data_IF_252809879909
#
_entry.id   IF_252809879909
#
_cell.length_a   1.000
_cell.length_b   1.000
_cell.length_c   1.000
_cell.angle_alpha   90.00
_cell.angle_beta   90.00
_cell.angle_gamma   90.00
#
_symmetry.space_group_name_H-M   'P 1'
#
loop_
_entity.id
_entity.type
_entity.pdbx_description
1 polymer ?
#
# COMPACT_ATOMS: atom_id res chain seq x y z
N UNK A 1 8.22 2.15 -20.48
CA UNK A 1 9.03 2.86 -21.40
C UNK A 1 10.70 1.96 -21.08
N UNK A 2 10.95 1.91 -20.08
CA UNK A 2 12.62 1.66 -20.11
C UNK A 2 12.76 0.39 -20.39
N UNK A 3 12.16 -0.61 -20.11
CA UNK A 3 12.16 -1.78 -20.63
C UNK A 3 12.18 -2.07 -22.26
N UNK A 4 11.83 -1.41 -23.67
CA UNK A 4 11.38 -1.13 -24.06
C UNK A 4 12.80 -0.03 -24.80
N UNK A 5 12.73 0.43 -24.40
CA UNK A 5 14.45 0.87 -24.78
C UNK A 5 15.72 0.27 -24.13
N UNK A 6 15.58 -0.33 -22.69
CA UNK A 6 17.21 -1.42 -23.17
C UNK A 6 16.66 -2.67 -23.93
N UNK A 7 15.54 -2.49 -24.67
CA UNK A 7 15.54 -4.06 -25.57
C UNK A 7 16.25 -3.62 -27.03
N UNK A 8 15.66 -2.19 -26.99
CA UNK A 8 15.89 -1.29 -28.56
C UNK A 8 18.13 -1.39 -28.82
N UNK A 9 18.00 -1.15 -27.24
CA UNK A 9 19.67 -1.16 -27.39
C UNK A 9 20.49 -2.39 -27.72
N UNK A 10 19.78 -3.43 -27.80
CA UNK A 10 20.22 -4.32 -28.18
C UNK A 10 20.51 -4.45 -29.87
N UNK A 11 19.75 -3.55 -30.49
CA UNK A 11 19.55 -3.86 -31.91
C UNK A 11 20.38 -2.40 -32.36
N UNK A 12 21.16 -2.46 -33.92
CA UNK A 12 21.43 -1.31 -34.63
C UNK A 12 20.67 0.05 -34.61
N UNK A 13 21.22 1.54 -33.90
CA UNK A 13 21.06 2.56 -34.19
C UNK A 13 20.96 3.10 -35.06
N UNK A 14 19.81 3.41 -36.14
CA UNK A 14 20.09 4.08 -37.66
C UNK A 14 19.86 5.68 -37.21
N UNK A 15 20.46 6.57 -37.70
CA UNK A 15 20.37 7.87 -37.66
C UNK A 15 20.88 8.26 -39.22
N UNK A 16 19.93 9.83 -39.95
CA UNK A 16 20.25 10.52 -40.58
C UNK A 16 20.62 11.81 -40.41
N UNK A 17 22.11 12.34 -41.07
CA UNK A 17 22.61 13.31 -40.50
C UNK A 17 22.41 14.34 -41.74
N UNK A 18 22.62 15.16 -41.59
CA UNK A 18 23.01 16.53 -42.66
C UNK A 18 23.63 17.52 -42.62
N UNK A 19 24.91 17.79 -42.77
CA UNK A 19 25.90 18.85 -42.31
C UNK A 19 25.77 19.58 -43.43
N UNK A 20 25.98 21.19 -42.80
CA UNK A 20 26.95 21.80 -43.26
C UNK A 20 27.73 22.90 -42.91
N UNK A 21 29.03 22.98 -42.97
CA UNK A 21 29.89 23.46 -42.08
C UNK A 21 30.64 24.16 -43.58
N UNK A 22 31.35 25.39 -42.41
CA UNK A 22 32.01 26.52 -42.97
C UNK A 22 33.01 26.38 -41.93
N UNK A 23 34.21 26.29 -42.71
CA UNK A 23 35.50 26.96 -41.78
C UNK A 23 36.15 27.75 -42.39
N UNK A 24 37.00 28.38 -41.44
CA UNK A 24 38.17 29.45 -41.98
C UNK A 24 39.26 29.19 -41.03
N UNK A 25 40.21 28.89 -41.40
CA UNK A 25 41.40 28.38 -41.21
C UNK A 25 42.21 29.36 -41.77
N UNK A 26 43.58 29.38 -40.63
CA UNK A 26 44.43 30.13 -40.73
C UNK A 26 46.07 29.45 -39.90
N UNK A 27 46.65 28.68 -40.33
CA UNK A 27 47.54 28.00 -40.05
C UNK A 27 49.14 29.01 -40.18
N UNK A 28 48.86 30.36 -40.00
CA UNK A 28 50.10 30.79 -39.85
C UNK A 28 50.88 31.90 -41.12
N UNK A 29 49.88 31.64 -42.23
CA UNK A 29 49.78 32.67 -43.23
C UNK A 29 49.27 34.46 -42.86
N UNK A 30 49.51 35.20 -44.10
CA UNK A 30 48.66 36.21 -44.33
C UNK A 30 47.04 36.30 -44.59
N UNK A 31 46.79 35.19 -44.86
CA UNK A 31 45.41 34.86 -45.50
C UNK A 31 44.56 33.80 -44.60
N UNK A 32 43.34 33.73 -44.38
CA UNK A 32 42.10 33.00 -44.14
C UNK A 32 42.08 31.64 -45.33
N UNK A 33 42.26 30.62 -45.00
CA UNK A 33 41.58 29.68 -45.95
C UNK A 33 40.18 29.09 -46.01
N UNK A 34 39.51 29.31 -46.48
CA UNK A 34 37.98 28.95 -46.61
C UNK A 34 37.37 27.79 -47.14
N UNK A 35 37.02 26.73 -46.21
CA UNK A 35 36.57 25.42 -46.29
C UNK A 35 35.11 25.64 -46.37
N UNK A 36 34.12 24.74 -47.17
CA UNK A 36 32.61 24.66 -47.52
C UNK A 36 32.47 23.03 -47.41
N UNK A 37 31.38 22.67 -46.51
CA UNK A 37 31.45 20.99 -46.85
C UNK A 37 30.15 20.90 -46.52
N UNK A 38 29.91 19.89 -47.46
CA UNK A 38 28.45 19.76 -47.47
C UNK A 38 28.27 18.26 -47.15
N UNK A 39 27.51 17.74 -46.33
CA UNK A 39 27.73 16.30 -46.08
C UNK A 39 25.38 15.77 -45.72
N UNK A 40 25.60 14.78 -46.34
CA UNK A 40 24.48 13.63 -46.19
C UNK A 40 23.88 12.31 -46.06
N UNK A 41 24.16 11.66 -44.83
CA UNK A 41 24.86 10.51 -44.81
C UNK A 41 24.05 9.99 -43.73
N UNK A 42 23.56 8.44 -44.12
CA UNK A 42 22.93 7.10 -42.93
C UNK A 42 23.75 6.66 -42.22
N UNK A 43 24.01 6.84 -40.66
CA UNK A 43 24.77 6.06 -40.00
C UNK A 43 24.05 5.25 -39.32
N UNK A 44 24.86 4.51 -39.28
CA UNK A 44 24.15 2.97 -38.60
C UNK A 44 25.21 2.13 -37.37
N UNK A 45 25.17 2.24 -35.78
CA UNK A 45 25.96 2.69 -35.23
C UNK A 45 25.26 1.10 -34.23
N UNK A 46 26.28 -0.04 -34.19
CA UNK A 46 25.40 -0.82 -33.09
C UNK A 46 26.68 -1.51 -32.06
N UNK A 47 26.82 -1.93 -30.73
CA UNK A 47 27.19 -1.96 -29.80
C UNK A 47 27.04 -3.80 -30.13
N UNK A 48 27.81 -4.74 -30.18
CA UNK A 48 28.12 -5.92 -30.47
C UNK A 48 27.96 -6.58 -28.46
N UNK A 49 26.82 -6.99 -28.12
CA UNK A 49 27.25 -7.57 -26.57
C UNK A 49 27.41 -8.82 -26.53
N UNK A 50 29.09 -9.37 -26.65
CA UNK A 50 30.04 -10.45 -26.47
C UNK A 50 29.92 -10.61 -25.16
N UNK A 51 30.19 -9.60 -24.13
CA UNK A 51 29.92 -10.15 -23.02
C UNK A 51 28.38 -10.05 -22.06
N UNK A 52 27.40 -9.80 -22.63
CA UNK A 52 26.09 -9.86 -22.12
C UNK A 52 26.16 -8.63 -21.60
N UNK A 53 26.67 -7.20 -21.78
CA UNK A 53 26.54 -6.22 -20.99
C UNK A 53 24.59 -5.63 -21.17
N UNK A 54 24.78 -5.28 -22.43
CA UNK A 54 23.13 -4.97 -22.51
C UNK A 54 22.04 -6.14 -21.92
N UNK A 55 22.47 -7.16 -22.25
CA UNK A 55 21.14 -8.47 -21.97
C UNK A 55 20.98 -8.45 -20.37
N UNK A 56 22.55 -8.73 -19.76
CA UNK A 56 21.81 -7.86 -18.39
C UNK A 56 21.15 -6.85 -17.79
N UNK A 57 21.15 -5.47 -18.67
CA UNK A 57 21.26 -4.32 -18.49
C UNK A 57 19.53 -4.24 -18.66
N UNK A 58 19.30 -5.27 -20.04
CA UNK A 58 18.04 -5.63 -20.40
C UNK A 58 16.67 -6.63 -19.08
N UNK A 59 17.80 -7.43 -18.14
CA UNK A 59 17.04 -8.11 -17.25
C UNK A 59 16.80 -7.41 -16.44
N UNK A 60 17.91 -6.39 -15.95
CA UNK A 60 17.38 -5.40 -14.29
C UNK A 60 16.09 -4.50 -14.90
N UNK A 61 15.91 -4.01 -16.34
CA UNK A 61 14.65 -3.57 -16.17
C UNK A 61 13.68 -4.46 -16.68
N UNK A 62 13.78 -5.17 -16.99
CA UNK A 62 12.61 -6.73 -16.90
C UNK A 62 12.15 -6.46 -15.54
N UNK A 63 12.89 -7.29 -14.52
CA UNK A 63 12.38 -7.41 -13.06
C UNK A 63 12.32 -5.72 -12.23
N UNK A 64 12.77 -4.89 -12.72
CA UNK A 64 12.06 -3.14 -12.65
C UNK A 64 10.79 -3.38 -12.78
N UNK A 65 10.51 -3.45 -14.10
CA UNK A 65 9.39 -3.49 -14.47
C UNK A 65 8.15 -4.19 -13.60
N UNK A 66 8.76 -5.95 -13.41
CA UNK A 66 7.94 -6.48 -12.71
C UNK A 66 7.47 -6.13 -11.59
N UNK A 67 8.77 -5.89 -10.46
CA UNK A 67 8.91 -5.08 -9.79
C UNK A 67 7.93 -4.45 -9.34
N UNK A 68 7.39 -3.38 -10.33
CA UNK A 68 6.23 -2.26 -10.21
C UNK A 68 5.17 -2.43 -10.46
N UNK A 69 4.89 -3.52 -11.19
CA UNK A 69 3.20 -4.40 -11.52
C UNK A 69 2.96 -5.05 -10.09
N UNK A 70 4.15 -6.23 -9.46
CA UNK A 70 3.84 -6.33 -7.90
C UNK A 70 3.37 -5.37 -6.85
N UNK A 71 4.54 -4.10 -7.05
CA UNK A 71 3.79 -3.46 -6.27
C UNK A 71 2.39 -2.59 -6.41
N UNK A 72 1.74 -2.51 -7.63
CA UNK A 72 0.64 -2.27 -7.62
C UNK A 72 -0.41 -3.04 -7.08
N UNK A 73 -0.36 -4.31 -7.36
CA UNK A 73 -0.61 -5.55 -6.39
C UNK A 73 -0.68 -4.96 -5.08
N UNK A 74 0.19 -5.25 -4.53
CA UNK A 74 0.29 -4.90 -3.16
C UNK A 74 -0.53 -4.05 -2.19
N UNK A 75 -0.20 -2.89 -3.04
CA UNK A 75 -0.71 -1.51 -3.27
C UNK A 75 -2.35 -1.49 -3.00
N UNK A 76 -3.05 -2.23 -4.24
CA UNK A 76 -4.53 -2.53 -4.18
C UNK A 76 -4.70 -3.34 -2.93
N UNK A 77 -4.14 -4.41 -2.81
CA UNK A 77 -4.67 -5.38 -1.32
C UNK A 77 -4.76 -4.80 -0.36
N UNK A 78 -3.93 -3.77 -0.45
CA UNK A 78 -3.59 -2.76 0.98
C UNK A 78 -4.75 -2.00 1.14
N UNK A 79 -4.89 -0.99 -0.24
CA UNK A 79 -6.16 -0.46 0.16
C UNK A 79 -7.59 -1.09 -0.15
N UNK A 80 -7.61 -1.73 -0.69
CA UNK A 80 -9.02 -2.51 -0.32
C UNK A 80 -9.09 -3.06 0.82
N UNK A 81 -8.27 -3.55 1.65
CA UNK A 81 -8.66 -4.04 3.42
C UNK A 81 -8.43 -2.86 3.80
N UNK A 82 -8.10 -1.73 3.69
CA UNK A 82 -8.26 -0.60 4.74
C UNK A 82 -9.87 -0.22 4.60
N UNK A 83 -9.84 0.06 3.13
CA UNK A 83 -11.68 0.29 2.71
C UNK A 83 -12.29 -0.87 3.78
N UNK A 84 -12.30 -1.88 3.96
CA UNK A 84 -13.14 -2.67 4.36
C UNK A 84 -13.09 -2.84 5.65
N UNK A 85 -11.93 -2.59 6.43
CA UNK A 85 -11.52 -2.31 8.12
C UNK A 85 -12.49 -1.15 8.65
N UNK A 86 -12.48 0.40 7.33
CA UNK A 86 -13.14 1.42 7.61
C UNK A 86 -14.39 1.74 7.60
N UNK A 87 -14.93 0.55 6.56
CA UNK A 87 -16.11 0.67 6.55
C UNK A 87 -16.88 -0.54 7.95
N UNK A 88 -16.64 -1.02 8.35
CA UNK A 88 -16.84 -2.56 9.56
C UNK A 88 -16.55 -1.08 10.97
N UNK A 89 -15.29 -0.26 11.01
CA UNK A 89 -15.12 0.63 12.05
C UNK A 89 -16.86 1.10 11.75
N UNK A 90 -16.98 2.06 10.51
CA UNK A 90 -17.93 3.11 10.60
C UNK A 90 -19.36 2.01 10.82
N UNK A 91 -19.69 1.25 10.38
CA UNK A 91 -20.81 0.12 10.52
C UNK A 91 -21.11 0.19 12.14
N UNK A 92 -20.01 0.08 12.54
CA UNK A 92 -19.46 -0.44 14.53
C UNK A 92 -19.81 1.04 15.14
N UNK A 93 -19.50 2.25 14.53
CA UNK A 93 -19.72 3.62 15.46
C UNK A 93 -21.07 3.78 15.33
N UNK A 94 -22.09 3.40 14.09
CA UNK A 94 -23.90 3.96 13.72
C UNK A 94 -24.28 3.06 14.92
N UNK A 95 -23.80 1.39 15.13
CA UNK A 95 -24.33 0.81 16.22
C UNK A 95 -24.05 1.59 17.75
N UNK A 96 -22.94 1.76 18.03
CA UNK A 96 -22.60 2.44 18.98
C UNK A 96 -23.48 3.73 19.52
N UNK A 97 -23.67 4.60 18.32
CA UNK A 97 -24.33 5.52 18.01
C UNK A 97 -26.24 5.22 18.91
N UNK A 98 -26.52 4.38 18.05
CA UNK A 98 -27.52 3.40 18.33
C UNK A 98 -27.91 3.09 19.82
N UNK A 99 -27.00 2.45 20.45
CA UNK A 99 -26.89 1.74 21.88
C UNK A 99 -27.13 3.36 22.59
N UNK A 100 -26.03 4.20 22.01
CA UNK A 100 -26.12 5.36 23.09
C UNK A 100 -27.62 6.24 23.25
N UNK A 101 -28.25 6.10 21.80
CA UNK A 101 -28.74 7.13 22.08
C UNK A 101 -30.79 6.19 22.72
N UNK A 102 -30.45 4.81 22.25
CA UNK A 102 -31.59 4.35 23.75
C UNK A 102 -31.25 4.03 24.95
N UNK A 103 -29.85 4.06 25.40
CA UNK A 103 -29.65 4.45 26.32
C UNK A 103 -29.92 5.94 26.89
N UNK A 104 -29.50 6.93 25.96
CA UNK A 104 -29.91 8.42 26.74
C UNK A 104 -31.87 8.33 26.53
N UNK A 105 -32.49 7.99 25.69
CA UNK A 105 -34.27 7.54 26.01
C UNK A 105 -34.04 7.41 27.11
N UNK A 106 -33.53 5.54 27.92
CA UNK A 106 -34.17 5.11 28.91
C UNK A 106 -33.67 5.74 30.41
N UNK A 107 -32.46 6.86 30.16
CA UNK A 107 -32.37 7.44 31.22
C UNK A 107 -32.94 8.56 31.44
N UNK A 108 -33.43 9.71 30.27
CA UNK A 108 -34.32 10.65 29.93
C UNK A 108 -35.45 9.99 31.17
N UNK A 109 -36.31 9.00 31.03
CA UNK A 109 -37.48 8.29 31.76
C UNK A 109 -36.91 8.09 33.25
N UNK A 110 -35.82 7.52 33.31
CA UNK A 110 -35.25 7.86 34.43
C UNK A 110 -35.26 8.54 35.78
N UNK A 111 -34.52 9.93 34.75
CA UNK A 111 -34.67 11.03 35.34
C UNK A 111 -36.12 11.62 35.95
N UNK A 112 -36.80 11.21 34.71
CA UNK A 112 -38.37 11.72 35.27
C UNK A 112 -38.66 10.86 36.05
N UNK A 113 -38.61 9.68 36.71
CA UNK A 113 -39.15 8.85 37.61
C UNK A 113 -38.52 8.80 38.68
N UNK A 114 -37.32 9.54 38.51
CA UNK A 114 -36.73 9.83 39.81
C UNK A 114 -37.08 10.97 40.62
N UNK A 115 -37.36 11.88 39.33
CA UNK A 115 -38.02 13.54 40.07
C UNK A 115 -39.39 12.90 40.95
N UNK A 116 -40.19 11.90 40.16
CA UNK A 116 -41.68 11.82 40.56
C UNK A 116 -41.12 11.45 42.19
N UNK A 117 -40.25 10.38 42.44
CA UNK A 117 -40.27 9.96 43.97
C UNK A 117 -39.72 11.13 44.74
N UNK A 118 -39.07 11.68 44.31
CA UNK A 118 -38.32 13.07 45.50
C UNK A 118 -39.48 13.63 45.28
N UNK A 119 -39.98 14.16 44.67
CA UNK A 119 -41.27 15.17 44.55
C UNK A 119 -42.28 14.61 45.58
N UNK A 120 -42.97 13.28 45.85
CA UNK A 120 -43.24 12.77 46.49
C UNK A 120 -42.61 11.99 47.50
N UNK A 121 -41.44 12.53 48.26
CA UNK A 121 -40.93 12.31 49.07
C UNK A 121 -40.70 10.56 49.99
N UNK A 122 -40.57 9.71 48.26
CA UNK A 122 -40.11 8.91 48.39
C UNK A 122 -38.57 8.19 48.41
N UNK A 123 -37.96 9.49 47.86
CA UNK A 123 -36.21 9.39 47.65
C UNK A 123 -35.77 10.51 47.80
N UNK A 124 -34.24 10.53 48.10
CA UNK A 124 -33.63 11.52 48.45
C UNK A 124 -33.16 12.48 46.97
N UNK A 125 -32.95 13.76 46.85
CA UNK A 125 -32.68 14.84 45.72
C UNK A 125 -31.38 14.29 45.57
N UNK A 126 -30.15 13.43 46.44
CA UNK A 126 -29.14 13.24 45.55
C UNK A 126 -29.34 11.66 44.58
N UNK A 127 -30.55 11.16 44.37
CA UNK A 127 -31.07 10.15 43.62
C UNK A 127 -31.19 10.60 42.35
N UNK A 128 -32.05 11.67 42.63
CA UNK A 128 -32.36 12.40 41.42
C UNK A 128 -31.46 13.22 40.32
N UNK A 129 -30.45 13.86 41.71
CA UNK A 129 -29.00 14.30 41.07
C UNK A 129 -28.45 13.43 40.40
N UNK A 130 -28.29 12.35 40.80
CA UNK A 130 -27.58 11.47 40.29
C UNK A 130 -27.76 10.95 38.99
N UNK A 131 -29.38 10.65 38.62
CA UNK A 131 -29.79 10.65 37.53
C UNK A 131 -29.98 11.77 36.39
N UNK A 132 -29.80 12.81 36.74
CA UNK A 132 -29.35 14.01 35.85
C UNK A 132 -27.91 14.13 35.60
N UNK A 133 -27.08 13.74 36.36
CA UNK A 133 -25.28 13.55 35.85
C UNK A 133 -25.12 12.11 34.91
N UNK A 134 -26.09 10.93 35.37
CA UNK A 134 -26.15 10.13 34.21
C UNK A 134 -25.97 10.30 32.68
N UNK A 135 -27.81 10.99 32.88
CA UNK A 135 -27.97 11.82 31.34
C UNK A 135 -27.32 12.71 30.98
N UNK A 136 -26.43 13.41 31.70
CA UNK A 136 -25.93 14.46 31.13
C UNK A 136 -24.73 13.84 30.70
N UNK A 137 -23.85 13.03 31.24
CA UNK A 137 -22.91 12.10 30.69
C UNK A 137 -23.07 11.52 29.76
N UNK A 138 -24.29 11.25 29.07
CA UNK A 138 -24.74 9.82 27.93
C UNK A 138 -24.74 10.79 26.97
N UNK A 139 -25.68 11.91 26.94
CA UNK A 139 -26.01 13.13 25.92
C UNK A 139 -24.17 13.77 25.47
N UNK A 140 -22.96 13.52 26.20
CA UNK A 140 -22.00 13.97 25.72
C UNK A 140 -21.72 12.99 24.17
N UNK A 141 -22.13 11.57 24.81
CA UNK A 141 -21.41 10.89 23.29
C UNK A 141 -22.03 10.74 22.19
N UNK A 142 -23.09 11.82 22.07
CA UNK A 142 -23.74 11.64 20.80
C UNK A 142 -23.19 12.43 19.87
N UNK A 143 -22.89 13.63 20.21
CA UNK A 143 -21.84 14.72 19.55
C UNK A 143 -20.35 14.17 18.92
N UNK A 144 -19.76 13.49 20.12
CA UNK A 144 -18.88 12.94 19.96
C UNK A 144 -18.93 11.75 18.85
N UNK A 145 -19.93 10.88 18.88
CA UNK A 145 -20.11 9.63 17.82
C UNK A 145 -20.34 9.94 16.35
N UNK A 146 -21.26 11.25 16.23
CA UNK A 146 -21.72 11.94 15.11
C UNK A 146 -20.31 12.44 14.45
N UNK A 147 -19.33 12.77 15.20
CA UNK A 147 -18.19 13.31 14.51
C UNK A 147 -16.93 12.61 14.16
N UNK A 148 -17.41 11.49 15.41
CA UNK A 148 -16.51 10.28 14.94
C UNK A 148 -16.84 9.47 13.13
N UNK A 149 -18.04 9.05 13.37
CA UNK A 149 -18.81 9.26 12.07
C UNK A 149 -18.48 9.74 10.46
N UNK A 150 -18.69 10.91 10.66
CA UNK A 150 -18.48 12.09 9.89
C UNK A 150 -16.97 11.76 9.08
N UNK A 151 -16.03 11.94 9.88
CA UNK A 151 -14.27 11.54 10.05
C UNK A 151 -14.42 10.35 9.42
N UNK A 152 -14.95 9.08 9.49
CA UNK A 152 -14.43 8.06 9.20
C UNK A 152 -15.17 7.89 8.05
N UNK A 153 -16.46 8.71 7.62
CA UNK A 153 -16.93 8.86 6.24
C UNK A 153 -16.33 9.27 5.42
N UNK A 154 -15.23 10.77 5.66
CA UNK A 154 -14.23 11.18 4.79
C UNK A 154 -13.08 10.14 4.66
N UNK A 155 -12.44 9.36 5.96
CA UNK A 155 -11.55 8.42 5.06
C UNK A 155 -11.90 7.32 4.46
N UNK A 156 -13.06 7.10 4.39
CA UNK A 156 -13.41 6.05 3.31
C UNK A 156 -13.43 6.79 2.03
N UNK A 157 -13.76 8.17 1.70
CA UNK A 157 -14.00 8.73 0.73
C UNK A 157 -12.59 8.81 0.16
N UNK A 158 -11.70 9.28 0.79
CA UNK A 158 -10.48 9.68 0.64
C UNK A 158 -9.68 8.11 0.43
N UNK A 159 -10.01 7.48 0.72
CA UNK A 159 -9.47 6.20 0.23
C UNK A 159 -9.87 5.50 -1.09
N UNK A 160 -10.75 5.60 -1.43
CA UNK A 160 -12.04 5.24 -2.88
C UNK A 160 -11.59 6.16 -3.87
N UNK A 161 -10.37 7.55 -3.24
CA UNK A 161 -10.10 8.68 -4.19
C UNK A 161 -11.28 9.30 -4.53
N UNK A 162 -12.71 9.61 -3.71
CA UNK A 162 -13.47 10.46 -3.96
C UNK A 162 -13.49 12.03 -2.72
N UNK A 163 -14.17 12.54 -2.95
CA UNK A 163 -14.70 13.87 -2.35
C UNK A 163 -15.22 13.31 -1.36
N UNK A 164 -15.19 13.80 0.28
CA UNK A 164 -16.03 13.78 1.18
C UNK A 164 -17.26 14.11 0.90
N UNK A 165 -18.13 12.80 1.13
CA UNK A 165 -19.51 12.61 0.92
C UNK A 165 -20.16 10.85 2.15
N UNK A 166 -21.42 11.52 2.24
CA UNK A 166 -21.79 10.57 2.72
C UNK A 166 -21.58 8.41 2.35
N UNK A 167 -21.58 7.81 3.33
CA UNK A 167 -21.03 6.42 2.71
C UNK A 167 -22.42 5.69 2.76
N UNK A 168 -22.84 5.04 2.21
CA UNK A 168 -24.08 3.62 2.23
C UNK A 168 -23.79 2.99 3.16
N UNK A 169 -24.89 2.96 3.82
CA UNK A 169 -24.87 1.06 4.64
C UNK A 169 -25.46 0.05 4.25
N UNK A 170 -25.20 -0.53 3.79
CA UNK A 170 -25.62 -1.69 3.27
C UNK A 170 -26.73 -2.50 4.13
N UNK A 171 -25.59 -3.00 5.29
CA UNK A 171 -26.00 -4.27 6.39
C UNK A 171 -26.27 -3.39 8.05
N UNK A 172 -26.67 -3.78 8.76
CA UNK A 172 -26.50 -3.63 10.05
C UNK A 172 -24.92 -4.65 10.81
N UNK A 173 -24.18 -4.20 11.73
CA UNK A 173 -23.37 -4.63 12.00
C UNK A 173 -23.21 -6.30 11.86
N UNK A 174 -24.87 -6.59 13.03
CA UNK A 174 -24.95 -8.12 13.47
C UNK A 174 -25.64 -8.69 12.11
N UNK A 175 -25.59 -8.34 11.40
CA UNK A 175 -26.40 -9.29 9.88
C UNK A 175 -25.22 -9.85 8.75
N UNK A 176 -23.25 -9.20 9.16
CA UNK A 176 -22.42 -9.92 8.93
C UNK A 176 -22.00 -11.39 9.25
N UNK A 177 -22.04 -12.17 8.25
CA UNK A 177 -21.72 -13.55 8.98
C UNK A 177 -20.37 -13.79 8.85
N UNK A 178 -19.77 -14.31 10.28
CA UNK A 178 -18.06 -14.78 10.59
C UNK A 178 -18.10 -15.96 10.16
N UNK A 179 -17.36 -16.32 8.71
CA UNK A 179 -16.82 -17.60 8.50
C UNK A 179 -16.64 -18.60 9.48
N UNK A 180 -17.05 -20.07 9.89
CA UNK A 180 -16.25 -20.72 10.59
C UNK A 180 -15.21 -21.33 10.24
N UNK A 181 -14.70 -21.69 9.45
CA UNK A 181 -13.44 -21.89 8.87
C UNK A 181 -12.66 -21.50 7.48
N UNK A 182 -11.73 -20.72 7.60
CA UNK A 182 -10.86 -20.48 6.03
C UNK A 182 -9.95 -21.51 5.73
N UNK A 183 -9.99 -21.52 4.93
CA UNK A 183 -8.73 -22.31 3.98
C UNK A 183 -8.04 -21.84 4.50
N UNK A 184 -6.93 -22.14 5.39
CA UNK A 184 -5.64 -22.05 5.72
C UNK A 184 -4.74 -22.43 4.49
N UNK A 185 -4.11 -22.03 4.01
CA UNK A 185 -2.86 -22.70 2.95
C UNK A 185 -1.64 -23.18 3.20
N UNK A 186 -1.41 -24.21 2.53
CA UNK A 186 0.38 -24.41 2.85
C UNK A 186 0.91 -22.90 3.33
N UNK A 187 2.16 -22.68 3.85
CA UNK A 187 2.85 -21.48 4.24
C UNK A 187 3.90 -21.37 3.13
N UNK A 188 4.59 -22.69 2.44
CA UNK A 188 4.75 -22.31 1.15
C UNK A 188 4.05 -21.80 0.15
N UNK A 189 2.60 -21.67 0.13
CA UNK A 189 1.88 -20.64 -0.90
C UNK A 189 2.01 -19.67 -1.09
N UNK A 190 2.36 -19.03 0.80
CA UNK A 190 2.60 -17.35 0.74
C UNK A 190 3.57 -16.85 0.05
N UNK A 191 4.98 -17.73 -0.73
CA UNK A 191 5.41 -16.78 -1.27
C UNK A 191 5.75 -16.67 -2.88
N UNK A 192 4.59 -17.54 -2.97
CA UNK A 192 4.05 -17.78 -4.12
C UNK A 192 2.65 -16.19 -4.44
N UNK A 193 1.99 -16.36 -3.65
CA UNK A 193 0.88 -15.68 -3.86
C UNK A 193 0.94 -14.16 -3.15
N UNK A 194 1.66 -13.42 -2.33
CA UNK A 194 2.02 -12.55 -1.40
C UNK A 194 2.74 -11.06 -2.63
N UNK A 195 2.47 -10.64 -3.18
CA UNK A 195 2.67 -9.54 -4.26
C UNK A 195 3.69 -9.15 -3.49
N UNK A 196 3.83 -8.60 -2.14
CA UNK A 196 5.00 -7.79 -1.81
C UNK A 196 5.89 -8.76 -1.77
N UNK A 197 5.89 -9.75 -1.40
CA UNK A 197 6.90 -10.95 -1.82
C UNK A 197 7.50 -10.88 -2.81
N UNK A 198 7.06 -11.20 -3.96
CA UNK A 198 6.93 -11.43 -5.73
C UNK A 198 7.61 -9.62 -5.53
N UNK A 199 7.11 -8.52 -5.20
CA UNK A 199 7.73 -7.48 -5.77
C UNK A 199 9.36 -7.81 -5.07
N UNK A 200 9.68 -7.88 -3.89
CA UNK A 200 10.57 -8.02 -3.34
C UNK A 200 12.27 -8.78 -3.71
N UNK A 201 11.24 -10.25 -4.69
CA UNK A 201 11.86 -11.46 -4.92
C UNK A 201 12.52 -10.36 -6.75
N UNK A 202 11.47 -9.39 -7.39
CA UNK A 202 11.83 -8.87 -8.50
C UNK A 202 12.72 -7.87 -8.35
N UNK A 203 12.94 -6.96 -7.35
CA UNK A 203 14.24 -6.15 -6.27
C UNK A 203 15.48 -6.77 -6.65
N UNK A 204 15.19 -8.25 -5.75
CA UNK A 204 16.69 -8.55 -5.73
C UNK A 204 16.86 -8.99 -7.03
N UNK A 205 16.40 -9.77 -7.82
CA UNK A 205 16.69 -10.22 -9.37
C UNK A 205 17.35 -9.09 -10.07
N UNK A 206 16.59 -7.50 -10.07
CA UNK A 206 17.17 -6.64 -10.41
C UNK A 206 18.55 -5.96 -9.80
N UNK A 207 18.38 -6.38 -8.93
CA UNK A 207 20.20 -6.08 -8.28
C UNK A 207 21.04 -6.91 -8.49
N UNK A 208 20.82 -8.45 -8.98
CA UNK A 208 21.94 -9.04 -9.81
C UNK A 208 22.26 -8.71 -10.84
N UNK A 209 20.98 -8.58 -11.88
CA UNK A 209 21.31 -8.32 -13.03
C UNK A 209 22.59 -6.95 -13.01
N UNK A 210 22.19 -6.17 -12.11
CA UNK A 210 23.37 -4.76 -12.11
C UNK A 210 24.47 -5.18 -11.55
N UNK A 211 24.69 -5.86 -11.06
CA UNK A 211 26.01 -6.83 -10.77
C UNK A 211 26.77 -7.11 -11.95
N UNK A 212 25.72 -8.09 -12.65
CA UNK A 212 26.34 -8.41 -13.84
C UNK A 212 26.45 -7.15 -15.29
N UNK A 213 25.92 -6.16 -15.14
CA UNK A 213 25.87 -4.70 -15.61
C UNK A 213 27.91 -4.51 -15.15
N UNK A 214 27.67 -4.50 -13.97
CA UNK A 214 28.74 -3.30 -13.31
C UNK A 214 30.54 -4.64 -13.78
N UNK A 215 30.16 -5.95 -13.58
CA UNK A 215 30.94 -6.88 -14.06
C UNK A 215 31.52 -7.09 -15.92
N UNK A 216 30.91 -6.98 -16.28
CA UNK A 216 31.06 -6.38 -17.86
C UNK A 216 31.11 -5.53 -18.12
N UNK A 217 31.33 -4.15 -17.42
CA UNK A 217 31.65 -3.10 -17.56
C UNK A 217 32.98 -3.21 -17.40
N UNK A 218 34.00 -4.41 -16.85
CA UNK A 218 35.31 -4.42 -16.26
C UNK A 218 35.63 -5.19 -18.26
N UNK A 219 35.45 -5.41 -19.06
CA UNK A 219 35.69 -5.61 -20.83
C UNK A 219 35.73 -4.79 -21.82
N UNK A 220 36.85 -4.83 -22.46
CA UNK A 220 36.15 -4.12 -24.04
C UNK A 220 35.28 -4.57 -24.44
N UNK A 221 34.46 -3.04 -24.93
CA UNK A 221 33.49 -3.17 -25.73
C UNK A 221 33.74 -3.04 -27.34
N UNK A 222 32.89 -4.05 -28.13
CA UNK A 222 33.16 -3.65 -29.75
C UNK A 222 31.81 -3.29 -29.83
N UNK A 223 32.04 -1.89 -31.00
CA UNK A 223 31.44 -1.55 -31.96
C UNK A 223 31.72 -1.56 -32.98
N UNK A 224 30.46 -1.52 -34.03
CA UNK A 224 30.55 -1.47 -35.76
C UNK A 224 29.98 -0.11 -35.54
N UNK A 225 30.70 0.69 -36.62
CA UNK A 225 29.67 1.69 -37.05
C UNK A 225 29.75 1.54 -38.66
N UNK A 226 28.68 1.85 -39.47
CA UNK A 226 28.71 1.99 -40.54
C UNK A 226 28.03 2.86 -41.38
N UNK A 227 28.87 3.69 -42.32
CA UNK A 227 27.81 4.81 -42.91
C UNK A 227 27.95 5.10 -44.56
N UNK A 228 26.87 5.38 -44.72
CA UNK A 228 26.37 5.86 -46.14
C UNK A 228 25.65 7.03 -46.32
N UNK A 229 26.73 7.99 -47.52
CA UNK A 229 26.31 8.97 -47.36
C UNK A 229 26.83 9.75 -48.65
N UNK A 230 26.94 11.19 -49.27
CA UNK A 230 27.52 11.96 -50.07
C UNK A 230 27.96 13.42 -49.37
N UNK A 231 29.05 13.65 -49.44
CA UNK A 231 29.76 14.84 -49.42
C UNK A 231 30.49 15.52 -50.80
N UNK A 232 30.43 16.60 -49.87
CA UNK A 232 30.78 17.75 -51.26
C UNK A 232 31.26 19.21 -50.94
N UNK A 233 32.04 19.75 -51.37
CA UNK A 233 32.52 21.28 -51.45
C UNK A 233 31.41 22.34 -51.78
N UNK A 234 30.67 21.84 -52.68
CA UNK A 234 29.40 22.34 -53.57
C UNK A 234 28.04 21.76 -53.24
N UNK A 235 27.04 22.79 -52.96
CA UNK A 235 25.87 22.13 -52.55
C UNK A 235 25.47 21.18 -53.32
N UNK A 236 25.52 21.78 -54.72
CA UNK A 236 24.89 21.62 -56.41
C UNK A 236 25.98 20.23 -56.57
N UNK A 237 26.80 19.66 -55.98
CA UNK A 237 27.80 18.26 -56.39
C UNK A 237 27.37 17.41 -55.32
N UNK A 238 26.60 17.44 -54.50
CA UNK A 238 26.19 16.87 -52.86
C UNK A 238 26.17 15.47 -53.09
N UNK A 239 24.98 15.69 -54.53
CA UNK A 239 24.38 14.11 -54.81
C UNK A 239 25.16 13.05 -55.87
N UNK A 240 26.26 13.80 -56.55
CA UNK A 240 27.20 13.00 -56.72
C UNK A 240 28.48 12.27 -56.48
N UNK A 241 28.80 12.55 -55.35
CA UNK A 241 30.46 12.11 -54.34
C UNK A 241 29.40 11.25 -53.90
N UNK A 242 29.03 10.16 -53.59
CA UNK A 242 28.86 9.30 -53.12
C UNK A 242 30.09 8.40 -52.14
N UNK A 243 29.53 8.12 -50.62
CA UNK A 243 31.00 7.48 -50.52
C UNK A 243 30.35 6.66 -49.28
N UNK A 244 30.87 4.87 -48.68
CA UNK A 244 30.59 4.55 -47.38
C UNK A 244 32.06 3.84 -47.10
N UNK A 245 31.62 4.14 -45.35
CA UNK A 245 32.43 3.90 -44.23
C UNK A 245 31.83 2.63 -42.97
N UNK A 246 32.92 1.83 -43.42
CA UNK A 246 32.61 0.68 -42.14
C UNK A 246 34.06 0.51 -41.12
N UNK A 247 33.33 0.91 -40.09
CA UNK A 247 34.69 1.05 -38.94
C UNK A 247 34.11 -0.04 -37.73
N UNK A 248 35.06 -0.80 -37.22
CA UNK A 248 35.01 -1.28 -35.73
C UNK A 248 35.66 -0.90 -35.18
N UNK A 249 35.13 -0.40 -33.95
CA UNK A 249 36.02 -0.18 -32.55
C UNK A 249 35.84 -1.04 -31.45
N UNK A 250 37.35 -1.17 -30.80
CA UNK A 250 37.64 -2.03 -29.73
C UNK A 250 37.48 -1.22 -28.57
N UNK A 251 37.02 -0.50 -27.80
CA UNK A 251 37.28 0.42 -26.33
C UNK A 251 37.86 -0.62 -25.23
N UNK A 252 38.32 -0.65 -24.79
CA UNK A 252 39.23 -1.24 -23.07
C UNK A 252 39.35 0.15 -21.97
N UNK A 253 38.78 -0.20 -21.20
CA UNK A 253 38.70 1.00 -20.08
C UNK A 253 40.30 0.72 -19.25
N UNK A 254 41.55 1.16 -20.26
CA UNK A 254 42.94 0.68 -19.31
C UNK A 254 43.01 1.35 -17.94
N UNK A 255 42.72 2.63 -17.84
CA UNK A 255 42.92 3.50 -16.49
C UNK A 255 41.88 3.23 -15.69
N UNK A 256 40.55 3.06 -16.29
CA UNK A 256 39.67 2.77 -15.08
C UNK A 256 38.76 1.82 -14.54
N UNK A 257 39.72 0.74 -14.63
CA UNK A 257 40.19 -0.31 -14.06
C UNK A 257 39.83 -0.33 -12.55
N UNK A 258 40.70 1.26 -11.40
CA UNK A 258 39.95 0.61 -10.23
C UNK A 258 39.01 1.36 -9.91
N UNK A 259 38.67 2.05 -11.15
CA UNK A 259 36.96 3.15 -10.90
C UNK A 259 35.76 1.78 -11.19
N UNK A 260 36.12 0.80 -12.08
CA UNK A 260 35.00 -0.27 -12.55
C UNK A 260 35.07 -1.53 -11.34
N UNK A 261 36.54 -1.64 -11.08
CA UNK A 261 36.34 -2.81 -9.53
C UNK A 261 35.64 -2.17 -8.53
N UNK A 262 35.46 -1.12 -7.77
CA UNK A 262 34.85 0.06 -6.84
C UNK A 262 33.69 -0.19 -7.13
N UNK A 263 33.00 -0.04 -8.73
CA UNK A 263 31.43 -0.09 -9.15
C UNK A 263 31.01 -1.43 -8.77
N UNK A 264 31.75 -2.45 -9.42
CA UNK A 264 31.73 -3.77 -9.46
C UNK A 264 30.99 -4.04 -7.34
N UNK A 265 31.90 -3.85 -6.54
CA UNK A 265 31.75 -4.06 -5.25
C UNK A 265 30.91 -3.41 -4.35
N UNK A 266 30.77 -2.42 -5.17
CA UNK A 266 29.51 -1.75 -4.81
C UNK A 266 28.03 -2.24 -5.04
N UNK A 267 28.15 -2.90 -6.45
CA UNK A 267 26.97 -3.16 -7.08
C UNK A 267 26.53 -4.93 -5.92
N UNK A 268 27.96 -5.72 -5.44
CA UNK A 268 27.69 -6.73 -4.87
C UNK A 268 27.15 -6.39 -3.72
N UNK A 269 27.32 -5.49 -3.05
CA UNK A 269 27.35 -4.83 -1.60
C UNK A 269 25.46 -4.41 -1.50
N UNK A 270 25.04 -3.82 -2.45
CA UNK A 270 23.71 -3.54 -3.02
C UNK A 270 23.02 -4.74 -2.99
N UNK A 271 23.39 -6.05 -3.81
CA UNK A 271 23.09 -7.12 -4.00
C UNK A 271 22.65 -7.76 -2.49
N UNK A 272 23.50 -7.84 -2.09
CA UNK A 272 23.75 -8.63 -0.29
C UNK A 272 22.46 -7.23 0.93
N UNK A 273 22.31 -6.52 0.29
CA UNK A 273 21.32 -5.76 0.88
C UNK A 273 20.02 -5.97 0.65
N UNK A 274 20.06 -5.91 -0.86
CA UNK A 274 18.60 -6.51 -0.92
C UNK A 274 18.34 -7.98 -0.96
N UNK A 275 19.28 -8.95 -0.53
CA UNK A 275 18.68 -10.22 -0.45
C UNK A 275 18.35 -10.40 1.22
N UNK A 276 18.92 -9.37 2.32
CA UNK A 276 18.63 -9.17 3.55
C UNK A 276 17.53 -9.05 3.32
N UNK A 277 16.67 -7.67 2.37
CA UNK A 277 15.35 -7.15 2.36
C UNK A 277 14.08 -8.12 2.52
N UNK A 278 14.77 -9.07 1.11
CA UNK A 278 13.97 -9.93 0.71
C UNK A 278 13.67 -10.34 2.09
N UNK A 279 14.48 -11.47 2.54
CA UNK A 279 15.19 -12.25 3.91
C UNK A 279 13.71 -11.43 4.65
N UNK A 280 14.04 -10.68 5.17
CA UNK A 280 13.18 -9.50 6.14
C UNK A 280 11.57 -9.78 5.29
N UNK A 281 11.03 -9.34 4.01
CA UNK A 281 10.33 -9.26 3.82
C UNK A 281 9.35 -10.62 4.43
N UNK A 282 10.07 -11.72 3.44
CA UNK A 282 9.58 -13.09 4.04
C UNK A 282 9.63 -13.44 5.58
N UNK A 283 9.94 -12.96 5.83
CA UNK A 283 9.65 -13.32 7.76
C UNK A 283 8.48 -12.41 8.24
N UNK A 284 8.83 -11.37 7.90
CA UNK A 284 7.27 -10.74 8.28
C UNK A 284 5.89 -11.28 7.94
N UNK A 285 6.12 -11.66 6.14
CA UNK A 285 4.69 -12.15 6.06
C UNK A 285 4.50 -13.38 6.51
N UNK A 286 5.48 -14.27 7.36
CA UNK A 286 5.17 -15.66 8.43
C UNK A 286 4.78 -15.18 9.57
N UNK A 287 5.48 -13.82 10.01
CA UNK A 287 5.29 -13.06 11.54
C UNK A 287 3.39 -12.81 11.12
N UNK A 288 3.18 -12.30 9.88
CA UNK A 288 1.78 -11.44 9.60
C UNK A 288 1.40 -12.47 10.03
N UNK A 289 1.07 -14.18 8.91
CA UNK A 289 0.68 -14.82 8.75
C UNK A 289 -0.23 -15.45 9.89
N UNK A 290 0.65 -15.44 11.12
CA UNK A 290 0.77 -16.25 12.21
C UNK A 290 -0.08 -15.43 13.26
N UNK A 291 0.07 -14.43 13.20
CA UNK A 291 -0.57 -13.04 14.24
C UNK A 291 -1.74 -13.01 13.88
N UNK A 292 -2.50 -13.31 12.56
CA UNK A 292 -3.78 -13.40 11.84
C UNK A 292 -4.44 -14.65 12.22
N UNK A 293 -3.62 -15.78 11.74
CA UNK A 293 -3.98 -17.00 12.45
C UNK A 293 -4.69 -17.31 13.90
N UNK A 294 -3.50 -16.25 14.98
CA UNK A 294 -4.15 -16.61 16.61
C UNK A 294 -5.01 -15.35 16.59
N UNK A 295 -4.95 -14.40 16.61
CA UNK A 295 -5.88 -13.59 16.29
C UNK A 295 -7.66 -14.25 15.50
N UNK A 296 -7.43 -14.56 14.86
CA UNK A 296 -8.94 -14.73 13.85
C UNK A 296 -9.27 -16.63 15.03
N UNK A 297 -8.41 -16.97 15.99
CA UNK A 297 -8.98 -18.15 16.62
C UNK A 297 -9.53 -17.87 18.16
N UNK A 298 -8.99 -16.54 18.55
CA UNK A 298 -8.89 -15.70 19.80
C UNK A 298 -9.99 -14.68 19.77
N UNK A 299 -10.24 -14.33 18.39
CA UNK A 299 -11.70 -13.63 18.66
C UNK A 299 -12.97 -13.98 18.49
N UNK A 300 -12.88 -14.91 18.41
CA UNK A 300 -13.98 -16.03 18.08
C UNK A 300 -14.55 -16.49 20.26
N UNK A 301 -13.64 -16.76 21.17
CA UNK A 301 -13.44 -16.78 21.99
C UNK A 301 -14.04 -15.57 22.74
N UNK A 302 -13.40 -14.35 22.77
CA UNK A 302 -13.77 -13.01 22.88
C UNK A 302 -15.05 -12.66 22.28
N UNK A 303 -15.78 -13.06 21.45
CA UNK A 303 -17.07 -12.70 21.04
C UNK A 303 -17.84 -13.86 21.65
N UNK A 304 -17.76 -14.67 22.03
CA UNK A 304 -18.58 -15.64 22.64
C UNK A 304 -18.74 -15.22 24.23
N UNK A 305 -17.74 -14.88 24.61
CA UNK A 305 -17.39 -14.69 26.18
C UNK A 305 -18.27 -13.34 26.41
N UNK A 306 -18.22 -12.16 24.90
CA UNK A 306 -18.85 -10.49 25.55
C UNK A 306 -19.72 -11.09 24.91
N UNK A 307 -20.80 -11.93 24.58
CA UNK A 307 -22.01 -11.95 24.17
C UNK A 307 -22.44 -12.67 25.69
N UNK A 308 -21.88 -13.79 26.00
CA UNK A 308 -22.32 -13.72 27.64
C UNK A 308 -22.54 -12.67 28.67
N UNK A 309 -21.48 -11.93 28.92
CA UNK A 309 -21.36 -11.03 29.68
C UNK A 309 -22.62 -10.01 29.37
N UNK A 310 -23.19 -9.70 28.11
CA UNK A 310 -24.06 -8.78 27.66
C UNK A 310 -25.23 -9.40 28.35
N UNK A 311 -26.00 -10.67 27.80
CA UNK A 311 -27.06 -11.20 28.30
C UNK A 311 -26.89 -11.08 29.84
N UNK A 312 -25.75 -12.03 30.47
CA UNK A 312 -25.59 -11.84 31.91
C UNK A 312 -25.78 -10.11 32.80
N UNK A 313 -25.76 -9.14 32.09
CA UNK A 313 -25.65 -7.75 32.42
C UNK A 313 -27.13 -7.02 32.00
N UNK A 314 -27.40 -7.78 31.08
CA UNK A 314 -29.06 -7.18 30.93
C UNK A 314 -30.02 -8.01 31.71
N UNK A 315 -29.32 -8.90 31.89
CA UNK A 315 -30.60 -9.60 33.16
C UNK A 315 -30.18 -9.39 34.44
N UNK A 316 -29.20 -8.82 35.01
CA UNK A 316 -29.23 -8.19 36.11
C UNK A 316 -30.03 -6.40 36.26
N UNK A 317 -29.57 -5.99 34.68
CA UNK A 317 -30.32 -4.71 34.65
C UNK A 317 -31.59 -4.54 35.47
N UNK A 318 -32.06 -5.84 34.45
CA UNK A 318 -33.82 -6.03 34.65
C UNK A 318 -34.35 -6.53 35.62
N UNK A 319 -33.25 -6.82 36.09
CA UNK A 319 -33.76 -7.37 37.82
C UNK A 319 -33.84 -6.48 38.93
N UNK A 320 -32.38 -5.56 38.88
CA UNK A 320 -32.55 -4.30 39.49
C UNK A 320 -33.47 -3.34 39.51
N UNK A 321 -33.56 -3.21 38.25
CA UNK A 321 -34.81 -2.22 37.80
C UNK A 321 -36.10 -2.62 38.71
N UNK A 322 -36.42 -3.78 38.58
CA UNK A 322 -37.43 -4.51 39.16
C UNK A 322 -37.66 -4.42 40.47
N UNK A 323 -36.17 -4.64 41.30
CA UNK A 323 -36.51 -4.56 42.71
C UNK A 323 -36.26 -3.41 43.12
N UNK A 324 -35.81 -1.92 42.62
CA UNK A 324 -36.00 -0.86 42.70
C UNK A 324 -37.47 -0.25 42.73
N UNK A 325 -38.27 -0.26 41.78
CA UNK A 325 -39.45 -0.45 41.45
C UNK A 325 -39.98 -0.59 42.41
N UNK A 326 -39.92 -1.74 43.27
CA UNK A 326 -40.44 -2.67 44.54
C UNK A 326 -39.71 -1.86 46.03
N UNK A 327 -39.17 -1.23 45.84
CA UNK A 327 -38.74 -0.69 47.06
C UNK A 327 -37.07 -1.48 47.74
N UNK A 328 -36.65 -2.66 47.26
CA UNK A 328 -35.87 -3.32 47.60
C UNK A 328 -34.28 -2.93 47.43
N UNK A 329 -33.77 -2.43 46.91
CA UNK A 329 -33.00 -1.54 46.31
C UNK A 329 -32.72 -0.14 46.18
N UNK A 330 -31.07 0.65 46.08
CA UNK A 330 -31.21 1.83 45.85
C UNK A 330 -31.23 1.72 44.82
N UNK A 331 -31.45 3.49 44.22
CA UNK A 331 -31.33 3.66 42.80
C UNK A 331 -29.89 3.73 42.19
N UNK A 332 -28.47 4.05 43.30
CA UNK A 332 -27.35 3.77 43.06
C UNK A 332 -27.10 1.90 42.76
N UNK A 333 -27.73 1.28 43.00
CA UNK A 333 -27.54 -0.33 42.10
C UNK A 333 -28.00 -0.14 41.18
N UNK A 334 -29.47 0.43 40.76
CA UNK A 334 -30.09 0.52 39.06
C UNK A 334 -28.94 1.27 38.59
N UNK A 335 -28.59 2.29 39.01
CA UNK A 335 -26.92 2.66 38.09
C UNK A 335 -26.23 2.11 37.52
N UNK A 336 -25.57 1.29 38.66
CA UNK A 336 -24.21 0.47 38.76
C UNK A 336 -24.83 -0.89 37.31
N UNK A 337 -26.08 -1.15 37.60
CA UNK A 337 -26.56 -1.88 36.67
C UNK A 337 -26.85 -1.79 35.01
N UNK A 338 -27.50 -0.73 35.01
CA UNK A 338 -27.09 -0.31 33.91
C UNK A 338 -25.95 0.43 32.51
N UNK A 339 -24.97 0.94 34.12
CA UNK A 339 -23.81 1.00 33.45
C UNK A 339 -22.66 -0.18 32.86
N UNK A 340 -23.42 -1.30 33.51
CA UNK A 340 -22.81 -2.40 33.39
C UNK A 340 -23.69 -2.94 32.12
N UNK A 341 -24.14 -2.67 31.92
CA UNK A 341 -25.15 -3.30 30.89
C UNK A 341 -24.73 -2.76 29.61
N UNK A 342 -24.75 -1.36 29.53
CA UNK A 342 -24.42 0.14 28.54
C UNK A 342 -22.79 -1.01 28.01
N UNK A 343 -22.03 -0.61 28.85
CA UNK A 343 -20.76 -1.33 28.94
C UNK A 343 -20.46 -3.03 28.31
N UNK A 344 -21.31 -3.99 28.59
CA UNK A 344 -21.19 -4.77 27.73
C UNK A 344 -21.97 -4.75 26.27
N UNK A 345 -23.08 -4.01 26.40
CA UNK A 345 -23.39 -3.45 24.89
C UNK A 345 -22.41 -2.98 23.88
N UNK A 346 -21.30 -1.73 24.33
CA UNK A 346 -20.35 -1.20 23.66
C UNK A 346 -19.16 -2.68 23.17
N UNK A 347 -18.86 -3.25 24.40
CA UNK A 347 -18.03 -4.25 24.35
C UNK A 347 -18.42 -5.48 23.69
N UNK A 348 -19.88 -6.06 23.21
CA UNK A 348 -20.18 -6.88 22.52
C UNK A 348 -19.87 -6.64 20.62
N UNK A 349 -20.50 -4.95 20.90
CA UNK A 349 -20.41 -3.97 19.18
C UNK A 349 -18.83 -4.46 18.44
N UNK A 350 -18.03 -4.07 19.66
CA UNK A 350 -16.36 -3.87 19.38
C UNK A 350 -15.95 -5.35 19.27
N UNK A 351 -16.86 -6.50 20.10
CA UNK A 351 -16.31 -7.98 19.67
C UNK A 351 -16.54 -8.07 17.74
N UNK A 352 -17.51 -7.77 17.76
CA UNK A 352 -17.97 -8.14 16.16
C UNK A 352 -17.50 -7.41 15.38
N UNK A 353 -17.25 -5.93 15.83
CA UNK A 353 -16.38 -5.39 14.18
C UNK A 353 -14.81 -5.93 14.18
N UNK A 354 -14.02 -6.51 15.61
CA UNK A 354 -13.10 -7.05 15.69
C UNK A 354 -12.68 -8.66 14.58
N UNK A 355 -14.24 -8.58 15.39
CA UNK A 355 -13.96 -10.40 14.55
C UNK A 355 -14.04 -9.98 13.04
N UNK A 356 -14.68 -9.25 12.47
CA UNK A 356 -15.23 -9.19 10.85
C UNK A 356 -13.73 -8.44 10.20
N UNK A 357 -13.10 -7.22 11.13
CA UNK A 357 -11.61 -6.67 10.85
C UNK A 357 -10.34 -8.01 11.03
N UNK A 358 -10.45 -8.90 11.61
CA UNK A 358 -9.54 -9.67 11.69
C UNK A 358 -9.88 -10.72 10.43
N UNK A 359 -10.64 -11.46 9.89
CA UNK A 359 -11.26 -11.38 8.56
C UNK A 359 -10.39 -10.90 7.55
N UNK A 360 -10.52 -9.85 7.26
CA UNK A 360 -10.11 -9.00 6.56
C UNK A 360 -8.08 -9.10 6.53
N UNK A 361 -8.10 -8.95 7.57
CA UNK A 361 -6.55 -8.82 7.74
C UNK A 361 -5.76 -10.35 7.61
N UNK A 362 -6.81 -11.11 8.01
CA UNK A 362 -6.37 -12.32 7.82
C UNK A 362 -6.08 -13.07 5.98
N UNK A 363 -7.44 -12.44 5.57
CA UNK A 363 -7.32 -12.50 3.80
C UNK A 363 -5.96 -12.21 3.36
N UNK A 364 -5.97 -10.66 4.13
CA UNK A 364 -4.94 -9.73 3.13
C UNK A 364 -3.45 -10.46 3.33
N UNK A 365 -3.01 -11.04 4.85
CA UNK A 365 -1.61 -11.94 5.19
C UNK A 365 -1.59 -13.21 4.65
N UNK A 366 -3.04 -13.98 4.01
CA UNK A 366 -2.57 -15.18 3.06
C UNK A 366 -2.90 -14.67 1.73
N UNK A 367 -2.18 -13.43 1.50
CA UNK A 367 -2.07 -12.92 -0.27
C UNK A 367 -3.56 -12.95 -1.18
N UNK A 368 -4.74 -12.79 -0.51
CA UNK A 368 -5.89 -12.88 -0.91
C UNK A 368 -6.34 -11.40 -1.57
N UNK A 369 -7.32 -11.52 -2.35
CA UNK A 369 -7.74 -10.41 -3.16
C UNK A 369 -7.37 -10.01 -4.38
N UNK A 370 -6.22 -11.03 -5.09
CA UNK A 370 -6.27 -10.66 -6.57
C UNK A 370 -6.08 -11.68 -7.34
N UNK A 371 -6.94 -11.87 -8.72
CA UNK A 371 -7.15 -12.48 -9.96
C UNK A 371 -6.01 -12.66 -10.22
N UNK A 372 -5.05 -13.38 -10.57
CA UNK A 372 -3.98 -13.46 -11.81
C UNK A 372 -4.61 -12.65 -13.32
#
# INVERSE_FOLDING_TARGET
>A
AQKRISTAALLPDIKGKVTAERELENHGGDAFKKSETFEAQFLVSWELDLWGNLRWARSASIAEYLQSVEAQRALRMTIVAEVAQAYYELVALDTELDIVKQTLKAREEGVRLARIRFEGGLTSETSYRQAQVELARTATLVPDLERKISLKENDIAFLAGEYPNRIARSRLLQEFNFPETLPIGMPSTLLERRPDIRQAEQKLIAANAKVGVAYTNMFPRLALTGGFGTESTSLSELLKSPYAVMEGALLTPIFGWGKNRAALKGKKAAYEAELHSYEKSVLTAFKETRNAIVNFNKIKEVYALRANLERSAKSYMDLAQLQYINGVINYLDVLDAQRGYFDAQIGLSNAIRDELITVVQLYKALGGGWKQ
#
